data_IF_717823151578
#
_entry.id   IF_717823151578
#
_cell.length_a   1.000
_cell.length_b   1.000
_cell.length_c   1.000
_cell.angle_alpha   90.00
_cell.angle_beta   90.00
_cell.angle_gamma   90.00
#
_symmetry.space_group_name_H-M   'P 1'
#
loop_
_entity.id
_entity.type
_entity.pdbx_description
1 polymer ?
#
# COMPACT_ATOMS: atom_id res chain seq x y z
N UNK A 1 -17.81 -11.87 -16.01
CA UNK A 1 -18.50 -10.81 -15.82
C UNK A 1 -19.47 -10.05 -15.53
N UNK A 2 -19.25 -8.59 -14.70
CA UNK A 2 -20.18 -8.05 -13.81
C UNK A 2 -20.28 -6.51 -14.90
N UNK A 3 -21.71 -6.34 -14.60
CA UNK A 3 -22.30 -5.01 -15.30
C UNK A 3 -23.11 -4.69 -14.41
N UNK A 4 -22.96 -2.96 -14.01
CA UNK A 4 -23.22 -2.65 -12.97
C UNK A 4 -23.58 -0.71 -13.87
N UNK A 5 -24.17 -0.29 -13.39
CA UNK A 5 -24.89 1.24 -13.86
C UNK A 5 -25.09 2.13 -12.50
N UNK A 6 -25.40 3.28 -12.96
CA UNK A 6 -24.89 4.44 -11.60
C UNK A 6 -26.42 5.89 -12.59
N UNK A 7 -27.58 5.90 -12.46
CA UNK A 7 -28.09 6.81 -12.75
C UNK A 7 -29.16 8.03 -11.61
N UNK A 8 -29.45 8.91 -12.16
CA UNK A 8 -30.19 9.77 -10.53
C UNK A 8 -31.31 9.44 -11.04
N UNK A 9 -32.19 8.93 -11.96
CA UNK A 9 -33.14 8.69 -11.87
C UNK A 9 -33.42 7.01 -11.46
N UNK A 10 -34.08 6.76 -10.90
CA UNK A 10 -34.31 5.69 -10.20
C UNK A 10 -35.35 4.87 -11.33
N UNK A 11 -35.94 5.15 -11.94
CA UNK A 11 -36.83 4.68 -13.25
C UNK A 11 -36.04 4.16 -14.29
N UNK A 12 -35.01 4.76 -14.64
CA UNK A 12 -33.86 4.47 -15.63
C UNK A 12 -33.05 2.65 -15.20
N UNK A 13 -32.73 3.02 -13.81
CA UNK A 13 -32.08 1.88 -13.40
C UNK A 13 -33.37 0.15 -12.96
N UNK A 14 -34.57 0.99 -13.48
CA UNK A 14 -35.63 -0.13 -13.25
C UNK A 14 -35.71 -0.91 -14.54
N UNK A 15 -35.28 0.28 -15.82
CA UNK A 15 -35.36 -0.48 -16.97
C UNK A 15 -34.22 -1.22 -17.21
N UNK A 16 -33.02 -1.11 -16.94
CA UNK A 16 -31.74 -1.65 -16.22
C UNK A 16 -31.93 -3.08 -15.71
N UNK A 17 -32.52 -3.04 -14.72
CA UNK A 17 -32.72 -4.26 -13.54
C UNK A 17 -33.61 -5.06 -14.41
N UNK A 18 -35.04 -4.54 -15.12
CA UNK A 18 -35.14 -5.95 -16.28
C UNK A 18 -35.07 -6.68 -17.05
N UNK A 19 -33.92 -5.49 -17.95
CA UNK A 19 -33.58 -6.15 -19.05
C UNK A 19 -32.27 -7.56 -18.59
N UNK A 20 -32.34 -7.80 -17.32
CA UNK A 20 -31.64 -9.09 -16.85
C UNK A 20 -31.73 -10.39 -16.88
N UNK A 21 -32.76 -10.72 -17.07
CA UNK A 21 -34.24 -11.66 -17.09
C UNK A 21 -33.42 -12.41 -18.26
N UNK A 22 -33.69 -11.32 -19.45
CA UNK A 22 -33.34 -11.90 -20.71
C UNK A 22 -32.25 -12.12 -21.17
N UNK A 23 -30.83 -11.81 -20.15
CA UNK A 23 -29.48 -11.71 -20.41
C UNK A 23 -28.98 -13.17 -19.75
N UNK A 24 -29.81 -13.74 -18.57
CA UNK A 24 -29.50 -14.67 -18.20
C UNK A 24 -30.35 -16.42 -18.99
N UNK A 25 -31.40 -16.12 -20.01
CA UNK A 25 -31.66 -16.98 -21.12
C UNK A 25 -30.98 -17.29 -22.14
N UNK A 26 -30.39 -15.79 -22.48
CA UNK A 26 -29.91 -15.88 -23.87
C UNK A 26 -28.48 -15.14 -24.11
N UNK A 27 -27.64 -15.09 -23.54
CA UNK A 27 -26.55 -14.91 -23.76
C UNK A 27 -25.39 -16.12 -23.66
N UNK A 28 -24.62 -16.48 -23.07
CA UNK A 28 -23.79 -17.66 -23.07
C UNK A 28 -24.02 -18.53 -22.31
N UNK A 29 -24.13 -20.24 -22.88
CA UNK A 29 -24.09 -21.17 -22.06
C UNK A 29 -23.11 -21.35 -20.88
N UNK A 30 -23.77 -21.71 -19.36
CA UNK A 30 -23.06 -21.46 -17.84
C UNK A 30 -23.13 -20.21 -17.51
N UNK A 31 -24.48 -19.29 -18.10
CA UNK A 31 -24.72 -18.28 -17.39
C UNK A 31 -25.44 -18.46 -15.98
N UNK A 32 -24.89 -17.97 -14.71
CA UNK A 32 -25.36 -18.20 -13.59
C UNK A 32 -26.16 -16.75 -12.91
N UNK A 33 -26.74 -16.76 -12.32
CA UNK A 33 -27.19 -15.56 -11.46
C UNK A 33 -27.83 -15.78 -9.65
N UNK A 34 -27.01 -15.80 -8.88
CA UNK A 34 -27.16 -15.30 -7.25
C UNK A 34 -28.62 -14.88 -6.93
N UNK A 35 -29.90 -15.00 -7.50
CA UNK A 35 -30.89 -14.29 -6.59
C UNK A 35 -31.24 -13.17 -7.41
N UNK A 36 -32.46 -13.38 -7.52
CA UNK A 36 -33.84 -12.29 -8.38
C UNK A 36 -33.17 -10.93 -9.09
N UNK A 37 -34.15 -10.38 -9.13
CA UNK A 37 -34.08 -8.65 -10.05
C UNK A 37 -33.12 -8.02 -8.91
N UNK A 38 -31.86 -7.57 -9.47
CA UNK A 38 -31.47 -6.69 -9.02
C UNK A 38 -32.20 -5.18 -8.42
N UNK A 39 -31.89 -4.44 -7.30
CA UNK A 39 -33.06 -3.26 -6.70
C UNK A 39 -31.72 -2.40 -7.32
N UNK A 40 -32.16 -1.00 -7.42
CA UNK A 40 -31.71 0.08 -7.36
C UNK A 40 -31.68 0.71 -5.82
N UNK A 41 -30.17 0.97 -5.06
CA UNK A 41 -30.28 1.54 -4.14
C UNK A 41 -29.32 2.69 -3.85
N UNK A 42 -29.46 3.25 -3.02
CA UNK A 42 -28.33 4.61 -3.26
C UNK A 42 -26.93 4.27 -3.27
N UNK A 43 -26.30 5.65 -3.57
CA UNK A 43 -25.02 5.57 -3.45
C UNK A 43 -24.85 6.18 -2.64
N UNK A 44 -24.05 5.49 -1.18
CA UNK A 44 -23.32 5.59 -0.29
C UNK A 44 -21.94 6.13 -0.68
N UNK A 45 -21.68 7.81 -0.26
CA UNK A 45 -19.75 8.33 -0.19
C UNK A 45 -19.35 8.46 1.42
N UNK A 46 -18.38 7.93 1.34
CA UNK A 46 -17.80 8.87 2.75
C UNK A 46 -17.20 9.93 2.60
N UNK A 47 -17.48 10.52 3.20
CA UNK A 47 -16.98 12.28 3.14
C UNK A 47 -15.71 12.18 4.53
N UNK A 48 -14.43 12.44 4.12
CA UNK A 48 -13.36 12.35 4.83
C UNK A 48 -12.87 13.47 5.23
N UNK A 49 -12.55 14.74 6.78
CA UNK A 49 -12.17 15.85 6.73
C UNK A 49 -11.22 15.49 8.13
N UNK A 50 -10.42 16.75 8.09
CA UNK A 50 -9.36 17.25 8.73
C UNK A 50 -9.93 17.64 9.87
N UNK A 51 -10.05 17.00 11.02
CA UNK A 51 -10.56 18.22 12.46
C UNK A 51 -9.01 18.46 13.36
N UNK A 52 -8.96 19.36 14.19
CA UNK A 52 -8.10 19.76 15.27
C UNK A 52 -8.42 18.83 16.17
N UNK A 53 -6.90 18.15 16.98
CA UNK A 53 -7.05 16.80 18.16
C UNK A 53 -7.76 17.46 19.47
N UNK A 54 -7.88 18.85 19.65
CA UNK A 54 -8.52 19.29 20.69
C UNK A 54 -10.47 19.68 20.51
N UNK A 55 -11.18 19.49 19.37
CA UNK A 55 -11.96 19.40 19.21
C UNK A 55 -12.51 18.05 18.87
N UNK A 56 -12.07 16.95 19.61
CA UNK A 56 -12.39 15.55 19.71
C UNK A 56 -12.20 15.30 21.24
N UNK A 57 -13.75 14.88 21.77
CA UNK A 57 -13.68 14.68 23.03
C UNK A 57 -13.74 12.99 22.89
N UNK A 58 -12.59 12.23 24.01
CA UNK A 58 -11.85 10.80 23.74
C UNK A 58 -12.10 10.71 25.34
N UNK A 59 -12.55 9.32 25.94
CA UNK A 59 -13.28 8.88 26.83
C UNK A 59 -12.91 7.74 27.20
N UNK A 60 -12.44 7.05 28.33
CA UNK A 60 -12.08 5.34 28.34
C UNK A 60 -13.22 5.00 29.12
N UNK A 61 -14.13 4.09 29.15
CA UNK A 61 -14.60 3.28 30.04
C UNK A 61 -14.50 2.12 30.12
N UNK A 62 -14.77 2.03 31.54
CA UNK A 62 -14.44 0.76 32.16
C UNK A 62 -15.18 0.26 33.25
N UNK A 63 -16.01 -0.64 32.78
CA UNK A 63 -17.45 -0.88 33.57
C UNK A 63 -18.34 0.26 33.74
N UNK A 64 -18.82 1.19 34.64
CA UNK A 64 -19.52 2.38 34.34
C UNK A 64 -18.78 3.40 35.13
N UNK A 65 -17.55 3.19 34.52
CA UNK A 65 -16.19 4.59 35.24
C UNK A 65 -16.60 5.32 33.43
N UNK A 66 -16.67 6.47 33.19
CA UNK A 66 -16.22 7.15 32.47
C UNK A 66 -14.81 8.09 32.43
N UNK A 67 -13.60 8.02 32.13
CA UNK A 67 -12.88 8.88 32.03
C UNK A 67 -12.39 9.60 30.81
N UNK A 68 -12.58 10.50 30.83
CA UNK A 68 -11.35 11.75 29.79
C UNK A 68 -10.19 11.67 29.82
N UNK A 69 -9.82 11.37 28.37
CA UNK A 69 -8.44 11.12 28.11
C UNK A 69 -8.20 11.94 27.55
N UNK A 70 -6.46 12.95 28.10
CA UNK A 70 -6.31 14.25 27.20
C UNK A 70 -5.43 13.72 26.10
N UNK A 71 -5.95 14.07 25.18
CA UNK A 71 -5.55 14.12 23.57
C UNK A 71 -4.09 15.51 23.76
N UNK A 72 -2.86 15.16 23.68
CA UNK A 72 -1.56 15.74 23.52
C UNK A 72 -2.26 17.07 22.38
N UNK A 73 -2.07 18.50 22.52
CA UNK A 73 -2.24 19.41 21.22
C UNK A 73 -1.05 19.32 20.43
N UNK A 74 -1.15 19.67 19.21
CA UNK A 74 -0.62 20.23 18.27
C UNK A 74 0.45 20.47 18.83
N UNK A 75 1.86 19.39 18.63
CA UNK A 75 3.67 21.01 18.83
C UNK A 75 3.96 19.87 20.14
N UNK A 76 3.20 18.79 20.77
CA UNK A 76 4.28 17.91 21.15
C UNK A 76 5.19 17.07 20.86
N UNK A 77 6.41 17.03 20.54
CA UNK A 77 7.02 16.51 20.18
C UNK A 77 7.13 14.66 20.62
N UNK A 78 6.99 13.41 19.79
CA UNK A 78 6.54 12.19 19.59
C UNK A 78 7.67 11.40 20.48
N UNK A 79 8.76 12.38 21.44
CA UNK A 79 9.33 11.67 22.50
C UNK A 79 8.44 11.77 24.29
N UNK A 80 7.45 12.66 24.34
CA UNK A 80 6.95 12.70 25.03
C UNK A 80 5.74 11.08 25.37
N UNK A 81 5.79 10.64 24.07
CA UNK A 81 5.14 8.78 24.37
C UNK A 81 6.29 8.37 25.44
N UNK A 82 6.34 8.07 26.54
CA UNK A 82 7.43 7.12 27.30
C UNK A 82 7.88 5.99 26.94
N UNK A 83 8.70 5.77 26.37
CA UNK A 83 9.48 4.34 26.39
C UNK A 83 9.46 3.40 27.36
N UNK A 84 8.55 3.74 27.97
CA UNK A 84 8.23 3.04 29.62
C UNK A 84 7.51 2.03 29.61
N UNK A 85 6.86 1.63 28.85
CA UNK A 85 5.54 0.22 28.86
C UNK A 85 6.20 -0.64 26.94
N UNK A 86 7.27 -1.07 27.19
CA UNK A 86 7.37 -2.32 26.90
C UNK A 86 8.70 -2.77 26.88
N UNK A 87 9.22 -2.90 28.14
CA UNK A 87 10.89 -3.72 28.36
C UNK A 87 10.59 -4.78 28.23
N UNK A 88 10.70 -5.27 26.75
CA UNK A 88 10.74 -6.73 26.07
C UNK A 88 12.09 -7.11 26.39
N UNK A 89 13.06 -8.12 26.87
CA UNK A 89 14.04 -8.08 27.57
C UNK A 89 15.13 -8.70 25.62
N UNK A 90 14.30 -9.00 24.86
CA UNK A 90 14.06 -9.60 23.84
C UNK A 90 14.68 -8.76 22.79
N UNK A 91 14.48 -7.23 23.06
CA UNK A 91 14.41 -5.77 22.03
C UNK A 91 15.52 -5.53 22.63
N UNK A 92 16.32 -5.62 23.38
CA UNK A 92 17.82 -4.98 23.84
C UNK A 92 19.18 -5.03 23.13
N UNK A 93 18.93 -6.13 22.14
CA UNK A 93 20.16 -6.27 20.98
C UNK A 93 20.14 -4.69 19.92
N UNK A 94 19.18 -4.26 19.55
CA UNK A 94 19.34 -3.44 18.67
C UNK A 94 19.79 -1.92 18.66
N UNK A 95 20.26 -2.01 20.55
CA UNK A 95 20.44 -0.73 21.06
C UNK A 95 22.26 -0.24 21.33
N UNK A 96 22.91 -1.24 21.07
CA UNK A 96 23.97 -1.69 21.16
C UNK A 96 24.58 -1.92 19.30
N UNK A 97 23.60 -1.87 18.36
CA UNK A 97 24.27 -1.45 17.13
C UNK A 97 24.32 -0.16 17.17
N UNK A 98 23.21 0.15 17.38
CA UNK A 98 23.21 1.64 17.07
C UNK A 98 24.22 2.73 17.92
N UNK A 99 24.47 2.65 19.20
CA UNK A 99 25.94 2.88 19.89
C UNK A 99 27.35 2.73 18.92
N UNK A 100 27.48 1.37 18.67
CA UNK A 100 28.37 1.05 17.92
C UNK A 100 28.59 1.76 16.42
N UNK A 101 27.63 2.34 16.06
CA UNK A 101 27.74 3.14 15.29
C UNK A 101 28.54 4.49 15.15
N UNK A 102 28.02 5.15 16.22
CA UNK A 102 27.73 6.60 16.55
C UNK A 102 29.08 6.73 17.02
N UNK A 103 29.78 6.06 17.52
CA UNK A 103 31.81 5.77 18.19
C UNK A 103 32.28 5.43 16.83
N UNK A 104 31.98 4.93 15.96
CA UNK A 104 32.83 4.67 14.68
C UNK A 104 32.07 6.45 13.86
N UNK A 105 31.11 6.85 14.18
CA UNK A 105 30.85 8.05 13.37
C UNK A 105 31.75 9.55 13.71
N UNK A 106 32.13 9.70 15.17
CA UNK A 106 32.54 10.56 16.12
C UNK A 106 34.03 10.75 16.05
N UNK A 107 34.81 9.26 15.52
CA UNK A 107 35.98 9.01 15.03
C UNK A 107 36.06 9.29 13.82
N UNK A 108 35.82 9.72 12.43
CA UNK A 108 35.98 9.96 11.35
C UNK A 108 35.32 11.33 10.96
N UNK A 109 35.25 12.58 11.93
CA UNK A 109 34.68 13.74 11.30
C UNK A 109 33.73 13.93 10.82
N UNK A 110 32.82 12.99 10.13
CA UNK A 110 31.95 12.78 9.27
C UNK A 110 30.66 13.53 9.94
N UNK A 111 29.83 14.75 9.83
CA UNK A 111 28.25 14.67 9.99
C UNK A 111 27.13 13.16 9.55
N UNK A 112 26.70 12.99 10.69
CA UNK A 112 25.63 11.74 10.35
C UNK A 112 25.08 12.62 9.36
N UNK A 113 24.74 12.64 8.57
CA UNK A 113 23.47 12.86 7.10
C UNK A 113 24.47 11.83 6.10
N UNK A 114 23.57 11.07 5.98
CA UNK A 114 23.12 10.40 5.14
C UNK A 114 23.91 9.08 4.61
N UNK A 115 24.17 8.03 5.33
CA UNK A 115 24.61 6.65 5.09
C UNK A 115 23.94 6.08 4.48
N UNK A 116 22.78 6.31 3.67
CA UNK A 116 21.61 6.05 2.76
C UNK A 116 22.69 6.40 1.10
N UNK A 117 22.28 7.84 0.86
CA UNK A 117 22.94 8.00 -0.17
C UNK A 117 24.45 7.94 -0.31
N UNK A 118 25.06 7.35 0.40
CA UNK A 118 26.60 6.64 0.04
C UNK A 118 26.47 4.99 0.08
N UNK A 119 25.33 4.31 0.33
CA UNK A 119 25.30 2.93 0.04
C UNK A 119 24.52 3.23 -1.40
N UNK A 120 23.55 3.90 -1.67
CA UNK A 120 23.14 4.21 -2.54
C UNK A 120 24.44 4.65 -4.27
N UNK A 121 25.25 5.00 -3.99
CA UNK A 121 25.87 5.36 -5.00
C UNK A 121 27.33 4.41 -5.01
N UNK A 122 27.46 3.55 -3.81
CA UNK A 122 28.61 2.60 -4.14
C UNK A 122 28.15 1.40 -4.76
N UNK A 123 26.81 1.57 -4.78
CA UNK A 123 26.20 0.58 -5.15
C UNK A 123 25.86 0.66 -7.50
N UNK A 124 25.55 2.30 -7.71
CA UNK A 124 25.83 2.95 -9.00
C UNK A 124 27.02 2.39 -9.50
N UNK A 125 28.18 2.51 -8.56
CA UNK A 125 29.29 2.00 -9.05
C UNK A 125 29.77 0.61 -9.61
N UNK A 126 28.99 -0.43 -8.85
CA UNK A 126 28.93 -1.77 -9.37
C UNK A 126 27.90 -2.28 -10.52
N UNK A 127 27.37 -1.02 -10.80
CA UNK A 127 26.15 -1.60 -11.92
C UNK A 127 26.73 -1.62 -13.52
N UNK A 128 27.76 -1.55 -13.80
CA UNK A 128 28.40 -1.04 -14.76
C UNK A 128 29.36 -2.49 -15.63
N UNK A 129 29.06 -3.23 -14.82
CA UNK A 129 29.26 -5.18 -15.14
C UNK A 129 28.59 -5.73 -15.12
N UNK A 130 27.68 -6.17 -14.49
CA UNK A 130 26.37 -7.29 -14.34
C UNK A 130 25.89 -7.02 -15.18
N UNK A 131 25.45 -8.59 -16.12
CA UNK A 131 24.02 -8.49 -16.97
C UNK A 131 22.89 -8.87 -16.28
N UNK A 132 22.14 -7.82 -16.37
CA UNK A 132 20.70 -7.81 -15.88
C UNK A 132 19.57 -8.90 -16.64
N UNK A 133 18.12 -9.33 -15.40
CA UNK A 133 17.48 -10.27 -16.21
C UNK A 133 16.24 -9.87 -16.05
N UNK A 134 15.19 -9.98 -16.32
CA UNK A 134 14.08 -9.32 -16.19
C UNK A 134 13.07 -10.79 -15.68
N UNK A 135 12.61 -9.80 -13.71
CA UNK A 135 12.13 -10.99 -12.81
C UNK A 135 10.88 -9.80 -11.91
N UNK A 136 9.48 -10.66 -12.55
CA UNK A 136 8.28 -10.32 -12.12
C UNK A 136 8.89 -9.80 -10.56
N UNK A 137 8.06 -8.83 -9.84
CA UNK A 137 8.00 -8.45 -8.63
C UNK A 137 7.88 -9.46 -7.12
N UNK A 138 6.63 -9.82 -7.98
CA UNK A 138 6.76 -11.19 -7.02
C UNK A 138 7.59 -12.22 -6.48
N UNK A 139 8.92 -12.11 -7.69
CA UNK A 139 9.92 -13.11 -7.52
C UNK A 139 10.91 -13.07 -6.29
N UNK A 140 10.57 -11.27 -5.98
CA UNK A 140 11.52 -10.82 -5.19
C UNK A 140 11.16 -10.25 -4.42
N UNK A 141 9.37 -9.84 -3.85
CA UNK A 141 9.12 -9.42 -2.87
C UNK A 141 7.63 -9.62 -2.35
N UNK A 142 6.94 -9.08 -1.41
CA UNK A 142 5.49 -9.54 -1.19
C UNK A 142 5.02 -8.45 -1.06
N UNK A 143 3.51 -8.19 -1.72
CA UNK A 143 3.00 -7.31 -1.46
C UNK A 143 1.78 -7.13 -0.42
N UNK A 144 1.21 -6.40 0.16
CA UNK A 144 -0.48 -6.59 0.34
C UNK A 144 -0.98 -4.87 0.07
N UNK A 145 -1.82 -4.91 -0.01
CA UNK A 145 -2.84 -3.49 -0.35
C UNK A 145 -4.14 -3.47 -0.10
N UNK A 146 -4.93 -2.54 0.24
CA UNK A 146 -6.00 -2.07 0.62
C UNK A 146 -6.46 -0.23 0.39
N UNK A 147 -8.04 -0.19 0.89
CA UNK A 147 -8.16 0.95 0.92
C UNK A 147 -7.91 1.79 1.67
N UNK A 148 -7.97 3.31 1.99
CA UNK A 148 -7.88 4.91 2.87
C UNK A 148 -9.31 5.71 1.65
N UNK A 149 -10.39 5.32 1.72
CA UNK A 149 -11.27 5.96 1.33
C UNK A 149 -11.33 5.80 -0.35
N UNK A 150 -11.31 6.84 -1.20
CA UNK A 150 -11.38 6.57 -2.89
C UNK A 150 -9.56 6.54 -2.89
N UNK A 151 -8.85 6.25 -2.04
CA UNK A 151 -7.39 5.86 -2.42
C UNK A 151 -6.73 4.53 -2.15
N UNK A 152 -5.66 3.87 -2.65
CA UNK A 152 -5.74 2.73 -2.34
C UNK A 152 -4.04 2.78 -1.50
N UNK A 153 -3.48 2.05 -0.60
CA UNK A 153 -1.53 2.31 -0.66
C UNK A 153 -1.87 0.37 -0.73
N UNK A 154 -0.32 0.58 -0.88
CA UNK A 154 0.04 -1.14 -1.11
C UNK A 154 1.35 -1.45 -1.06
N UNK A 155 1.51 -1.67 0.36
CA UNK A 155 2.77 -2.14 1.31
C UNK A 155 3.71 -3.04 0.19
N UNK A 156 4.92 -2.80 0.27
CA UNK A 156 6.03 -3.64 -0.99
C UNK A 156 7.37 -3.82 0.24
N UNK A 157 7.30 -5.05 0.59
CA UNK A 157 8.15 -5.91 1.31
C UNK A 157 9.33 -6.63 0.83
N UNK A 158 10.69 -6.33 0.40
CA UNK A 158 11.61 -6.91 -0.05
C UNK A 158 11.73 -8.65 0.60
N UNK A 159 11.95 -9.17 -0.31
CA UNK A 159 12.11 -11.02 0.52
C UNK A 159 13.76 -10.66 1.16
N UNK A 160 14.37 -10.11 0.47
CA UNK A 160 15.92 -10.10 1.25
C UNK A 160 16.20 -8.71 1.18
N UNK A 161 16.77 -8.37 2.57
CA UNK A 161 17.26 -6.88 2.74
C UNK A 161 18.32 -6.14 1.46
N UNK A 162 18.54 -7.38 1.30
CA UNK A 162 19.86 -6.66 -0.19
C UNK A 162 18.96 -6.40 -1.36
N UNK A 163 17.77 -7.16 -1.21
CA UNK A 163 16.94 -6.77 -2.88
C UNK A 163 16.75 -5.11 -2.45
N UNK A 164 16.38 -4.47 -1.09
CA UNK A 164 15.34 -3.05 -0.83
C UNK A 164 16.10 -1.83 -1.93
N UNK A 165 17.57 -1.97 -1.92
CA UNK A 165 18.03 -0.84 -2.65
C UNK A 165 17.75 -1.09 -3.90
N UNK A 166 17.58 -1.99 -4.73
CA UNK A 166 17.53 -2.08 -6.13
C UNK A 166 16.21 -1.97 -5.98
N UNK A 167 15.10 -2.27 -5.43
CA UNK A 167 13.30 -2.15 -5.45
C UNK A 167 13.17 -0.36 -5.47
N UNK A 168 14.08 0.46 -4.27
CA UNK A 168 13.93 1.39 -4.31
C UNK A 168 14.34 2.35 -5.91
N UNK A 169 15.09 1.90 -6.32
CA UNK A 169 15.28 2.41 -8.01
C UNK A 169 14.63 2.57 -8.67
N UNK A 170 14.06 0.93 -9.09
CA UNK A 170 13.19 -0.16 -10.21
C UNK A 170 11.64 0.61 -10.09
N UNK A 171 11.22 0.78 -8.38
CA UNK A 171 9.92 0.66 -8.32
C UNK A 171 9.41 2.08 -8.03
N UNK A 172 9.61 2.97 -8.90
CA UNK A 172 9.79 4.78 -8.37
C UNK A 172 7.86 5.00 -8.26
N UNK A 173 7.50 5.91 -7.67
CA UNK A 173 5.97 6.66 -8.01
C UNK A 173 5.47 6.33 -9.42
N UNK A 174 6.95 7.20 -10.05
CA UNK A 174 5.91 7.00 -11.76
C UNK A 174 6.17 6.07 -12.55
N UNK A 175 6.45 5.24 -12.09
CA UNK A 175 6.62 3.52 -12.78
C UNK A 175 5.37 2.66 -12.08
N UNK A 176 5.06 3.21 -11.13
CA UNK A 176 3.92 2.25 -10.31
C UNK A 176 2.61 3.38 -10.59
N UNK A 177 2.43 4.61 -10.91
CA UNK A 177 1.35 5.55 -11.42
C UNK A 177 1.06 5.05 -13.06
N UNK A 178 2.23 4.73 -13.82
CA UNK A 178 2.30 4.49 -15.12
C UNK A 178 1.31 2.77 -14.99
N UNK A 179 2.12 1.88 -14.63
CA UNK A 179 1.40 0.27 -14.57
C UNK A 179 0.06 0.59 -13.67
N UNK A 180 -0.36 1.16 -12.83
CA UNK A 180 -1.66 1.66 -12.91
C UNK A 180 -3.10 2.21 -13.35
N UNK A 181 -2.13 3.07 -14.06
CA UNK A 181 -2.89 4.26 -14.64
C UNK A 181 -4.06 3.80 -15.80
N UNK A 182 -4.38 2.56 -15.80
CA UNK A 182 -6.01 2.11 -15.94
C UNK A 182 -6.87 2.21 -15.25
N UNK A 183 -6.53 1.72 -13.58
CA UNK A 183 -7.48 1.87 -12.26
C UNK A 183 -7.23 3.28 -12.01
N UNK A 184 -6.47 4.25 -12.23
CA UNK A 184 -6.61 5.38 -11.73
C UNK A 184 -7.20 6.49 -12.55
N UNK A 185 -7.55 7.69 -11.25
CA UNK A 185 -8.39 8.98 -12.39
C UNK A 185 -7.31 9.67 -12.77
N UNK A 186 -7.44 10.39 -14.06
CA UNK A 186 -6.48 10.91 -14.69
C UNK A 186 -6.07 12.45 -13.75
N UNK A 187 -6.54 12.65 -12.43
CA UNK A 187 -6.01 13.92 -11.42
C UNK A 187 -5.88 12.89 -10.32
N UNK A 188 -5.05 11.67 -10.54
CA UNK A 188 -4.78 10.39 -9.30
C UNK A 188 -3.22 10.63 -9.43
N UNK A 189 -2.49 10.34 -8.03
CA UNK A 189 -1.18 10.29 -8.06
C UNK A 189 -0.51 9.48 -7.53
N UNK A 190 0.71 9.51 -7.78
CA UNK A 190 1.54 7.91 -6.21
C UNK A 190 2.14 8.75 -6.10
N UNK A 191 2.30 8.38 -4.26
CA UNK A 191 3.10 8.90 -3.34
C UNK A 191 3.87 7.38 -2.63
N UNK A 192 5.25 7.75 -2.76
CA UNK A 192 6.10 6.67 -1.70
C UNK A 192 6.24 6.95 -0.53
N UNK A 193 6.21 6.32 0.51
CA UNK A 193 7.07 6.49 1.14
C UNK A 193 7.80 4.93 1.97
N UNK A 194 8.88 5.07 2.45
CA UNK A 194 9.61 4.38 2.89
C UNK A 194 9.33 3.82 4.18
N UNK A 195 9.68 2.54 4.85
CA UNK A 195 8.88 1.89 5.85
C UNK A 195 10.07 1.39 6.42
N UNK A 196 11.07 1.87 7.24
CA UNK A 196 12.46 1.94 8.20
C UNK A 196 12.04 0.08 8.82
N UNK A 197 13.32 -0.34 8.89
CA UNK A 197 12.91 -1.30 10.10
C UNK A 197 12.33 -2.59 9.60
N UNK A 198 11.99 -2.59 8.68
CA UNK A 198 10.93 -3.82 7.74
C UNK A 198 11.47 -4.28 6.41
N UNK A 199 12.37 -3.58 5.81
CA UNK A 199 12.88 -3.61 4.65
C UNK A 199 11.85 -3.47 3.23
N UNK A 200 10.78 -2.21 3.53
CA UNK A 200 9.63 -1.72 2.80
C UNK A 200 9.52 -0.91 2.62
N UNK A 201 8.69 -0.81 1.76
CA UNK A 201 8.12 1.00 0.92
C UNK A 201 6.83 0.45 0.91
N UNK A 202 5.91 1.74 1.13
CA UNK A 202 4.76 1.94 1.05
C UNK A 202 3.95 2.99 -0.23
N UNK A 203 3.15 2.85 -0.97
CA UNK A 203 2.94 3.54 -2.35
C UNK A 203 1.32 3.90 -1.58
N UNK A 204 1.00 5.34 -1.60
CA UNK A 204 -0.49 5.73 -1.84
C UNK A 204 -1.02 5.72 -2.96
N UNK A 205 -1.83 5.60 -3.51
CA UNK A 205 -2.90 6.01 -4.76
C UNK A 205 -3.63 6.57 -4.77
N UNK A 206 -3.28 7.35 -5.14
CA UNK A 206 -4.85 8.58 -4.91
C UNK A 206 -6.20 8.37 -5.83
N UNK A 207 -6.93 8.51 -5.94
CA UNK A 207 -8.22 8.59 -6.90
C UNK A 207 -8.20 6.80 -7.50
N UNK A 208 -7.90 6.21 -6.85
CA UNK A 208 -7.64 4.91 -7.19
C UNK A 208 -8.75 3.55 -7.23
N UNK A 209 -9.84 3.93 -6.42
CA UNK A 209 -10.73 3.42 -6.46
C UNK A 209 -12.11 3.35 -6.92
N UNK A 210 -12.28 4.19 -7.32
CA UNK A 210 -13.63 5.25 -8.52
C UNK A 210 -14.85 5.53 -7.29
N UNK A 211 -14.14 5.87 -6.38
CA UNK A 211 -15.25 6.69 -5.16
C UNK A 211 -15.41 6.11 -4.03
N UNK A 212 -14.22 5.20 -3.67
CA UNK A 212 -14.09 4.60 -2.66
C UNK A 212 -15.13 3.24 -2.36
N UNK A 213 -14.81 2.40 -1.34
CA UNK A 213 -15.32 1.26 -1.12
C UNK A 213 -17.18 1.04 -1.39
N UNK A 214 -17.79 1.93 -0.48
CA UNK A 214 -19.24 2.39 -0.46
C UNK A 214 -19.42 2.41 -1.79
N UNK A 215 -18.50 3.40 -2.76
CA UNK A 215 -19.96 4.17 -3.92
C UNK A 215 -19.15 2.99 -5.52
N UNK A 216 -17.96 2.47 -5.14
CA UNK A 216 -17.37 2.14 -6.68
C UNK A 216 -18.11 0.92 -6.78
N UNK A 217 -18.03 1.41 -8.12
CA UNK A 217 -18.76 0.22 -9.15
C UNK A 217 -17.84 -1.28 -9.78
N UNK A 218 -16.62 -0.84 -9.37
CA UNK A 218 -15.51 -1.74 -9.60
C UNK A 218 -15.16 -3.35 -8.86
N UNK A 219 -15.25 -4.18 -9.46
CA UNK A 219 -15.16 -5.76 -9.08
C UNK A 219 -14.17 -5.82 -7.75
N UNK A 220 -13.27 -5.16 -7.92
CA UNK A 220 -12.28 -4.40 -6.45
C UNK A 220 -12.67 -3.42 -5.75
N UNK A 221 -13.38 -2.90 -5.16
CA UNK A 221 -13.82 -1.71 -4.72
C UNK A 221 -12.89 -1.03 -2.70
N UNK A 222 -12.13 -2.18 -2.86
CA UNK A 222 -11.36 -1.76 -2.02
C UNK A 222 -10.14 -2.09 -2.04
N UNK A 223 -9.82 -2.57 -3.11
CA UNK A 223 -7.92 -2.52 -3.35
C UNK A 223 -7.51 -3.13 -3.13
N UNK A 224 -8.15 -4.60 -2.61
CA UNK A 224 -7.08 -5.54 -2.16
C UNK A 224 -6.64 -6.64 -2.90
N UNK A 225 -6.56 -6.79 -4.45
CA UNK A 225 -6.03 -7.01 -5.80
C UNK A 225 -5.04 -6.33 -5.81
N UNK A 226 -4.84 -4.82 -5.66
CA UNK A 226 -4.01 -4.10 -5.96
C UNK A 226 -2.09 -4.59 -5.64
N UNK A 227 -2.35 -4.86 -4.36
CA UNK A 227 -0.94 -5.86 -4.03
C UNK A 227 -0.35 -6.85 -5.33
N UNK A 228 -1.34 -7.84 -5.55
CA UNK A 228 -1.32 -8.87 -6.61
C UNK A 228 -0.71 -7.86 -8.22
N UNK A 229 -1.34 -6.72 -8.32
CA UNK A 229 -1.50 -6.17 -9.93
C UNK A 229 -0.13 -5.56 -9.87
N UNK A 230 0.67 -5.18 -8.72
CA UNK A 230 1.76 -4.25 -8.57
C UNK A 230 3.26 -5.79 -8.78
N UNK A 231 2.79 -6.85 -8.01
CA UNK A 231 3.75 -7.77 -7.91
C UNK A 231 3.98 -8.71 -9.58
N UNK A 232 3.40 -8.61 -10.47
CA UNK A 232 3.14 -8.95 -11.92
C UNK A 232 3.80 -8.01 -12.97
N UNK A 233 4.49 -6.65 -11.98
CA UNK A 233 5.46 -5.87 -12.77
C UNK A 233 6.45 -6.08 -12.90
N UNK A 234 7.00 -6.45 -13.86
CA UNK A 234 8.79 -6.83 -14.39
C UNK A 234 9.87 -5.68 -13.79
N UNK A 235 10.92 -6.81 -13.21
CA UNK A 235 11.94 -5.31 -13.12
C UNK A 235 13.22 -5.74 -13.47
N UNK A 236 14.27 -5.27 -13.79
CA UNK A 236 15.52 -5.35 -14.44
C UNK A 236 16.34 -5.73 -12.79
N UNK A 237 16.70 -7.00 -12.40
CA UNK A 237 17.69 -7.11 -11.75
C UNK A 237 19.22 -7.66 -12.03
N UNK A 238 19.92 -8.04 -11.04
CA UNK A 238 21.34 -8.87 -11.40
C UNK A 238 20.86 -10.17 -12.01
N UNK A 239 22.02 -10.62 -13.00
CA UNK A 239 21.62 -12.07 -13.37
C UNK A 239 22.25 -13.12 -11.93
N UNK A 240 22.79 -12.74 -11.38
CA UNK A 240 23.08 -13.41 -10.04
C UNK A 240 21.85 -13.69 -9.01
N UNK A 241 20.58 -12.65 -9.39
CA UNK A 241 19.56 -13.21 -8.69
C UNK A 241 18.75 -14.34 -9.28
N UNK A 242 19.60 -14.80 -10.35
CA UNK A 242 18.14 -15.84 -10.85
C UNK A 242 18.80 -17.20 -10.29
N UNK A 243 19.68 -17.24 -9.36
CA UNK A 243 20.23 -18.53 -7.99
C UNK A 243 20.07 -18.45 -6.83
N UNK A 244 19.89 -16.56 -6.69
CA UNK A 244 19.52 -15.95 -5.22
C UNK A 244 18.63 -17.24 -4.38
N UNK A 245 18.59 -17.74 -2.88
CA UNK A 245 17.64 -18.45 -2.17
C UNK A 245 16.50 -17.47 -1.98
N UNK A 246 16.83 -16.46 -1.95
CA UNK A 246 15.44 -15.44 -1.52
C UNK A 246 14.47 -15.24 -2.97
N UNK A 247 14.95 -15.87 -4.21
CA UNK A 247 14.20 -15.15 -4.86
C UNK A 247 13.54 -16.29 -5.42
N UNK A 248 12.32 -16.42 -5.60
CA UNK A 248 10.80 -16.90 -5.69
C UNK A 248 10.75 -17.50 -7.17
N UNK A 249 11.05 -18.58 -7.39
CA UNK A 249 10.53 -19.15 -9.21
C UNK A 249 8.79 -19.16 -9.12
N UNK A 250 8.21 -18.58 -10.55
CA UNK A 250 6.19 -18.44 -10.30
C UNK A 250 6.33 -19.97 -10.27
N UNK A 251 5.54 -20.62 -9.58
CA UNK A 251 4.59 -22.09 -10.05
C UNK A 251 4.49 -21.97 -11.61
N UNK A 252 4.85 -23.13 -12.00
CA UNK A 252 4.30 -23.51 -13.45
C UNK A 252 2.67 -23.24 -13.46
#
# INVERSE_FOLDING_TARGET
MRLSASHDDRKALGIFAREIAPAGTSWSPGTTGAGGRPKASPVVRLFSFLMPKRNVAVTVTLGDDVMPIRIPSDGMPAQAFGTELIADPAITNGHEIAESAKNTAQKTGRSAGDSSEIADLAIVGAEIAESTIALPLYSVAWARSGDKGDSSNIGLIARHPDFLPWLRRQVTPEKVQAWFAHLMATDGSVTRFDVPGVHAMNFLLTRALGGGGMASMRNDPLGKGFGQILLDMDIEVPSSWATHPAVRQRPA
#
